data_IF_400877679002
#
_entry.id   IF_400877679002
#
_cell.length_a   1.000
_cell.length_b   1.000
_cell.length_c   1.000
_cell.angle_alpha   90.00
_cell.angle_beta   90.00
_cell.angle_gamma   90.00
#
_symmetry.space_group_name_H-M   'P 1'
#
loop_
_entity.id
_entity.type
_entity.pdbx_description
1 polymer ?
#
# COMPACT_ATOMS: atom_id res chain seq x y z
N UNK A 1 14.04 -13.38 18.74
CA UNK A 1 13.49 -13.50 17.81
C UNK A 1 12.60 -11.73 17.32
N UNK A 2 13.19 -10.99 16.52
CA UNK A 2 12.16 -9.21 16.63
C UNK A 2 11.26 -9.72 15.32
N UNK A 3 10.03 -9.13 15.48
CA UNK A 3 9.01 -8.91 14.08
C UNK A 3 9.29 -7.56 14.05
N UNK A 4 9.22 -7.33 12.66
CA UNK A 4 8.78 -5.86 12.10
C UNK A 4 7.61 -5.86 11.55
N UNK A 5 7.42 -4.43 12.06
CA UNK A 5 6.26 -4.14 11.23
C UNK A 5 6.05 -2.75 10.66
N UNK A 6 6.03 -2.76 9.38
CA UNK A 6 6.38 -1.80 8.18
C UNK A 6 4.60 -1.54 8.21
N UNK A 7 4.70 0.21 8.19
CA UNK A 7 3.33 0.89 7.71
C UNK A 7 3.68 2.13 7.06
N UNK A 8 2.93 3.02 6.64
CA UNK A 8 2.99 4.09 5.98
C UNK A 8 1.77 4.88 5.87
N UNK A 9 1.74 6.02 6.31
CA UNK A 9 0.60 6.50 6.25
C UNK A 9 -0.06 6.80 4.55
N UNK A 10 0.85 7.19 3.80
CA UNK A 10 0.43 7.00 2.35
C UNK A 10 -0.72 6.01 1.92
N UNK A 11 -0.77 4.92 2.89
CA UNK A 11 -1.80 3.87 2.65
C UNK A 11 -2.78 3.97 3.57
N UNK A 12 -2.88 4.84 3.77
CA UNK A 12 -4.52 5.22 4.61
C UNK A 12 -5.17 6.59 3.73
N UNK A 13 -4.46 6.82 3.07
CA UNK A 13 -4.91 8.14 1.96
C UNK A 13 -5.62 7.28 0.18
N UNK A 14 -5.10 5.92 0.39
CA UNK A 14 -5.20 4.94 -0.86
C UNK A 14 -7.25 4.25 -0.62
N UNK A 15 -8.02 5.08 -1.03
CA UNK A 15 -9.44 5.34 -0.91
C UNK A 15 -9.61 5.20 -2.29
N UNK A 16 -10.54 3.57 -2.24
CA UNK A 16 -10.67 2.70 -3.69
C UNK A 16 -12.50 3.20 -3.72
N UNK A 17 -13.49 4.17 -2.82
CA UNK A 17 -14.14 4.12 -2.64
C UNK A 17 -15.18 3.40 -2.02
N UNK A 18 -16.55 4.14 -1.49
CA UNK A 18 -17.11 3.10 -0.56
C UNK A 18 -17.57 1.69 -0.68
N UNK A 19 -17.73 1.33 -1.72
CA UNK A 19 -18.15 0.37 -2.06
C UNK A 19 -17.00 -0.75 -2.32
N UNK A 20 -15.78 -0.51 -2.21
CA UNK A 20 -14.41 -1.75 -2.63
C UNK A 20 -14.54 -2.17 -1.27
N UNK A 21 -13.76 -3.42 -1.25
CA UNK A 21 -13.66 -4.48 -0.41
C UNK A 21 -12.23 -3.37 0.58
N UNK A 22 -11.44 -2.84 0.07
CA UNK A 22 -10.39 -2.22 -0.15
C UNK A 22 -10.80 -1.29 0.65
N UNK A 23 -10.35 -0.87 1.42
CA UNK A 23 -10.77 0.90 2.17
C UNK A 23 -9.35 0.92 2.85
N UNK A 24 -9.50 2.74 3.48
CA UNK A 24 -8.67 3.16 4.41
C UNK A 24 -9.09 2.64 5.70
N UNK A 25 -10.19 2.47 6.13
CA UNK A 25 -10.72 2.01 6.96
C UNK A 25 -10.32 0.57 7.76
N UNK A 26 -9.76 -0.09 6.64
CA UNK A 26 -9.37 -1.53 6.66
C UNK A 26 -8.19 -1.46 7.96
N UNK A 27 -6.95 -0.61 6.89
CA UNK A 27 -5.70 -0.61 7.35
C UNK A 27 -5.69 -0.01 9.19
N UNK A 28 -6.60 1.03 8.95
CA UNK A 28 -6.85 1.74 10.53
C UNK A 28 -7.31 0.74 11.54
N UNK A 29 -7.87 -0.26 10.95
CA UNK A 29 -8.83 -1.23 12.04
C UNK A 29 -7.20 -2.52 12.47
N UNK A 30 -6.74 -2.84 11.20
CA UNK A 30 -5.38 -3.42 11.70
C UNK A 30 -4.17 -2.64 12.22
N UNK A 31 -3.90 -1.37 12.34
CA UNK A 31 -3.40 -0.58 13.04
C UNK A 31 -3.90 -0.71 14.86
N UNK A 32 -4.71 -0.23 14.41
CA UNK A 32 -5.49 -0.49 16.19
C UNK A 32 -5.91 -1.71 16.92
N UNK A 33 -5.70 -2.65 16.32
CA UNK A 33 -5.52 -3.95 16.88
C UNK A 33 -4.46 -4.75 17.03
N UNK A 34 -3.13 -3.92 16.23
CA UNK A 34 -1.96 -4.27 16.40
C UNK A 34 -1.12 -3.09 17.49
N UNK A 35 -1.87 -2.25 18.53
CA UNK A 35 -1.44 -1.41 18.83
C UNK A 35 -1.96 -1.83 20.71
N UNK A 36 -2.28 -2.54 21.09
CA UNK A 36 -2.59 -3.15 21.93
C UNK A 36 -1.32 -4.07 23.21
N UNK A 37 -1.09 -3.78 24.04
CA UNK A 37 -0.20 -4.63 25.18
C UNK A 37 0.60 -5.95 24.67
N UNK A 38 -0.54 -6.47 23.95
CA UNK A 38 0.08 -7.75 23.61
C UNK A 38 1.04 -7.97 22.27
N UNK A 39 1.35 -6.85 21.59
CA UNK A 39 1.73 -6.69 20.29
C UNK A 39 3.13 -5.41 20.36
N UNK A 40 3.25 -4.95 22.00
CA UNK A 40 4.58 -4.19 22.40
C UNK A 40 6.04 -4.03 22.33
N UNK A 41 6.22 -5.65 21.44
CA UNK A 41 8.02 -6.14 21.16
C UNK A 41 8.14 -5.78 19.83
N UNK A 42 7.08 -5.57 18.95
CA UNK A 42 6.91 -5.16 17.90
C UNK A 42 7.69 -4.40 17.18
N UNK A 43 8.93 -4.44 16.16
CA UNK A 43 9.50 -3.15 16.00
C UNK A 43 8.80 -2.03 14.81
N UNK A 44 8.02 -1.15 14.96
CA UNK A 44 7.42 -0.84 14.27
C UNK A 44 8.37 0.23 13.41
N UNK A 45 8.45 -0.12 12.18
CA UNK A 45 8.77 1.15 11.18
C UNK A 45 7.98 1.54 9.96
N UNK A 46 8.47 2.67 9.52
CA UNK A 46 7.69 3.11 8.61
C UNK A 46 8.33 2.83 7.04
N UNK A 47 7.68 2.38 6.37
CA UNK A 47 7.94 1.45 4.62
C UNK A 47 8.61 2.56 4.08
N UNK A 48 9.94 2.09 3.81
CA UNK A 48 10.36 3.23 2.74
C UNK A 48 9.64 3.04 1.23
N UNK A 49 10.10 4.46 0.52
CA UNK A 49 9.90 3.95 -1.25
C UNK A 49 10.62 3.29 -1.92
N UNK A 50 9.84 2.01 -2.10
CA UNK A 50 10.83 1.15 -3.22
C UNK A 50 11.17 1.52 -4.64
N UNK A 51 12.67 1.28 -4.86
CA UNK A 51 13.13 1.46 -5.73
C UNK A 51 12.65 0.54 -6.83
N UNK A 52 12.72 1.09 -8.07
CA UNK A 52 12.23 0.81 -9.27
C UNK A 52 13.11 -1.17 -9.92
N UNK A 53 14.29 -0.82 -9.70
CA UNK A 53 15.03 -1.85 -9.76
C UNK A 53 14.94 -2.81 -8.67
N UNK A 54 14.54 -2.81 -7.22
CA UNK A 54 13.88 -3.95 -6.15
C UNK A 54 12.64 -4.38 -7.13
N UNK A 55 11.75 -3.50 -7.45
CA UNK A 55 10.19 -4.18 -8.11
C UNK A 55 10.66 -4.95 -9.42
N UNK A 56 11.72 -4.35 -10.00
CA UNK A 56 12.12 -5.05 -11.63
C UNK A 56 12.71 -6.60 -10.92
N UNK A 57 13.22 -6.90 -9.96
CA UNK A 57 13.46 -8.11 -9.66
C UNK A 57 12.29 -9.52 -9.73
N UNK A 58 11.07 -8.49 -9.28
CA UNK A 58 9.58 -9.77 -9.86
C UNK A 58 8.53 -9.28 -10.53
N UNK A 59 8.88 -8.12 -11.10
CA UNK A 59 8.16 -7.79 -12.39
C UNK A 59 8.84 -7.52 -13.57
N UNK A 60 8.48 -8.38 -15.29
CA UNK A 60 9.32 -7.27 -15.99
C UNK A 60 9.58 -5.80 -15.87
N UNK A 61 10.67 -5.32 -16.18
CA UNK A 61 10.50 -3.93 -16.33
C UNK A 61 9.61 -3.35 -17.22
N UNK A 62 9.21 -4.16 -18.16
CA UNK A 62 8.05 -3.09 -19.60
C UNK A 62 7.07 -3.10 -18.21
N UNK A 63 6.27 -4.00 -17.86
CA UNK A 63 5.65 -3.71 -16.86
C UNK A 63 5.23 -2.81 -15.62
N UNK A 64 6.25 -3.06 -15.26
CA UNK A 64 6.73 -1.52 -13.86
C UNK A 64 6.53 0.00 -14.66
N UNK A 65 6.74 0.00 -15.83
CA UNK A 65 6.95 1.10 -16.78
C UNK A 65 5.65 1.67 -17.00
N UNK A 66 4.69 0.35 -17.88
CA UNK A 66 3.73 0.68 -17.81
C UNK A 66 2.51 0.68 -16.73
N UNK A 67 3.25 0.26 -15.81
CA UNK A 67 2.24 0.71 -14.53
C UNK A 67 2.40 1.92 -13.77
N UNK A 68 3.49 2.21 -14.08
CA UNK A 68 3.39 3.45 -13.74
C UNK A 68 3.38 4.86 -13.95
N UNK A 69 3.08 4.48 -15.78
CA UNK A 69 2.57 5.62 -16.79
C UNK A 69 0.70 5.80 -16.44
N UNK A 70 -0.15 4.25 -15.96
CA UNK A 70 -0.78 4.32 -15.66
C UNK A 70 -1.50 5.50 -14.56
N UNK A 71 -0.85 5.50 -13.44
CA UNK A 71 -1.23 6.13 -12.11
C UNK A 71 -1.92 7.70 -12.59
N UNK A 72 -3.00 7.66 -11.94
CA UNK A 72 -3.59 8.94 -12.26
C UNK A 72 -2.91 10.16 -11.71
N UNK A 73 -3.41 11.27 -12.34
CA UNK A 73 -2.55 12.47 -11.43
C UNK A 73 -3.66 12.96 -10.34
N UNK A 74 -4.73 12.52 -10.52
CA UNK A 74 -5.89 12.53 -9.41
C UNK A 74 -7.29 11.99 -10.23
N UNK A 75 -7.79 11.78 -8.77
CA UNK A 75 -8.58 10.10 -8.51
C UNK A 75 -8.20 9.42 -8.50
N UNK A 76 -8.72 8.32 -9.36
CA UNK A 76 -8.37 6.88 -9.43
C UNK A 76 -8.66 6.42 -10.84
N UNK A 77 -7.62 4.99 -11.26
CA UNK A 77 -8.02 4.38 -12.66
C UNK A 77 -7.89 2.99 -12.02
N UNK A 78 -9.30 2.51 -12.79
CA UNK A 78 -9.11 1.26 -12.43
C UNK A 78 -8.09 0.14 -13.37
N UNK A 79 -7.34 -0.90 -12.75
CA UNK A 79 -6.41 -1.69 -13.82
C UNK A 79 -6.89 -2.91 -13.77
N UNK A 80 -7.94 -3.34 -13.29
CA UNK A 80 -9.02 -4.33 -13.69
C UNK A 80 -10.26 -4.46 -12.74
N UNK A 81 -11.01 -5.08 -12.68
CA UNK A 81 -12.23 -4.25 -12.30
C UNK A 81 -11.98 -4.74 -10.48
N UNK A 82 -11.37 -5.35 -10.13
CA UNK A 82 -11.17 -4.95 -8.42
C UNK A 82 -9.76 -4.29 -8.10
N UNK A 83 -9.18 -3.86 -8.97
CA UNK A 83 -7.85 -2.96 -8.51
C UNK A 83 -8.12 -1.81 -9.43
N UNK A 84 -7.53 -0.66 -8.08
CA UNK A 84 -7.39 0.75 -8.62
C UNK A 84 -6.48 1.54 -8.44
N UNK A 85 -5.84 1.95 -8.90
CA UNK A 85 -4.79 2.80 -8.64
C UNK A 85 -5.18 4.36 -8.76
N UNK A 86 -4.30 4.90 -7.69
CA UNK A 86 -4.38 6.46 -7.55
C UNK A 86 -2.89 7.38 -7.57
N UNK A 87 -2.94 7.97 -7.08
CA UNK A 87 -1.96 9.47 -7.12
C UNK A 87 -0.95 8.63 -6.68
N UNK A 88 -0.99 8.35 -5.25
CA UNK A 88 0.18 7.78 -4.68
C UNK A 88 0.69 6.62 -4.44
N UNK A 89 0.44 5.84 -5.49
CA UNK A 89 0.67 4.81 -6.38
C UNK A 89 2.00 4.33 -7.41
#
# INVERSE_FOLDING_TARGET
>A
MTTLLFSHKACLAHDTGSHHPESPARLAAVLDGLSGAAFGKLDRRQAPEARLEDIARAHPRAFVDALLDAVPKQGYAALDADTLSLIHI
#
